data_IF_246847992821
#
_entry.id   IF_246847992821
#
_cell.length_a   1.000
_cell.length_b   1.000
_cell.length_c   1.000
_cell.angle_alpha   90.00
_cell.angle_beta   90.00
_cell.angle_gamma   90.00
#
_symmetry.space_group_name_H-M   'P 1'
#
loop_
_entity.id
_entity.type
_entity.pdbx_description
1 polymer ?
#
# COMPACT_ATOMS: atom_id res chain seq x y z
N UNK A 1 20.93 9.76 -7.84
CA UNK A 1 20.52 10.87 -7.59
C UNK A 1 20.44 11.51 -8.29
N UNK A 2 21.82 12.32 -8.48
CA UNK A 2 22.15 13.25 -9.69
C UNK A 2 21.30 13.91 -10.77
N UNK A 3 20.65 12.54 -11.21
CA UNK A 3 19.92 12.59 -12.35
C UNK A 3 18.50 13.25 -12.20
N UNK A 4 18.53 13.10 -10.90
CA UNK A 4 17.02 13.19 -10.58
C UNK A 4 17.05 15.11 -10.06
N UNK A 5 18.01 14.79 -9.51
CA UNK A 5 17.99 16.30 -9.06
C UNK A 5 18.68 17.53 -10.39
N UNK A 6 19.45 17.32 -11.32
CA UNK A 6 19.48 17.64 -12.42
C UNK A 6 18.45 18.20 -13.25
N UNK A 7 17.43 17.18 -13.04
CA UNK A 7 16.01 17.32 -14.19
C UNK A 7 14.99 18.20 -13.21
N UNK A 8 15.37 18.49 -12.36
CA UNK A 8 14.32 19.77 -11.29
C UNK A 8 14.76 21.18 -12.31
N UNK A 9 13.56 21.89 -11.82
CA UNK A 9 13.81 23.47 -11.97
C UNK A 9 15.15 23.93 -11.34
N UNK A 10 15.49 24.86 -11.83
CA UNK A 10 16.30 26.04 -11.60
C UNK A 10 15.69 26.58 -9.43
N UNK A 11 16.40 26.72 -9.01
CA UNK A 11 15.45 27.01 -7.36
C UNK A 11 14.99 26.40 -6.99
N UNK A 12 14.46 25.14 -7.05
CA UNK A 12 13.55 24.55 -6.77
C UNK A 12 13.44 24.44 -5.06
N UNK A 13 12.18 24.03 -4.46
CA UNK A 13 11.90 24.22 -2.88
C UNK A 13 12.26 22.76 -2.92
N UNK A 14 13.24 21.66 -2.35
CA UNK A 14 12.74 19.96 -1.82
C UNK A 14 12.04 19.85 -0.79
N UNK A 15 11.18 19.17 -0.22
CA UNK A 15 10.66 18.85 0.81
C UNK A 15 10.50 17.54 0.98
N UNK A 16 11.45 16.70 2.00
CA UNK A 16 11.56 15.57 2.60
C UNK A 16 10.62 14.89 3.62
N UNK A 17 9.40 14.89 4.16
CA UNK A 17 9.16 14.58 5.40
C UNK A 17 8.17 12.62 5.08
N UNK A 18 9.26 11.87 4.18
CA UNK A 18 8.89 10.64 4.31
C UNK A 18 9.59 9.57 4.50
N UNK A 19 10.86 9.71 4.48
CA UNK A 19 12.03 9.01 4.83
C UNK A 19 13.61 9.23 4.48
N UNK A 20 14.17 8.99 6.23
CA UNK A 20 15.55 9.52 5.77
C UNK A 20 16.29 9.24 4.98
N UNK A 21 17.07 8.13 4.01
CA UNK A 21 17.77 7.62 3.03
C UNK A 21 17.17 7.80 1.42
N UNK A 22 15.94 8.55 1.27
CA UNK A 22 15.59 8.70 0.01
C UNK A 22 16.35 10.32 -1.00
N UNK A 23 17.21 10.64 -0.01
CA UNK A 23 17.86 12.01 -0.95
C UNK A 23 19.09 11.97 -0.37
N UNK A 24 20.19 11.55 -1.73
CA UNK A 24 21.49 12.23 -1.14
C UNK A 24 21.90 12.81 -0.94
N UNK A 25 22.58 13.19 0.28
CA UNK A 25 23.16 14.42 1.34
C UNK A 25 24.29 15.21 0.30
N UNK A 26 25.09 14.24 0.08
CA UNK A 26 26.32 15.07 -1.01
C UNK A 26 26.26 15.71 -2.40
N UNK A 27 25.20 15.22 -2.91
CA UNK A 27 24.30 15.65 -4.07
C UNK A 27 23.51 17.03 -4.06
N UNK A 28 22.86 16.49 -2.44
CA UNK A 28 22.00 17.71 -2.55
C UNK A 28 22.84 18.79 -1.88
N UNK A 29 23.69 18.81 -1.31
CA UNK A 29 24.35 20.23 -0.77
C UNK A 29 25.22 20.45 -2.01
N UNK A 30 25.43 19.79 -3.01
CA UNK A 30 26.50 20.43 -4.16
C UNK A 30 25.37 20.90 -4.64
N UNK A 31 24.23 20.85 -4.75
CA UNK A 31 22.91 21.23 -5.48
C UNK A 31 22.54 22.40 -4.84
N UNK A 32 22.79 23.04 -3.54
CA UNK A 32 22.02 23.70 -2.85
C UNK A 32 23.52 25.27 -2.92
N UNK A 33 24.34 24.35 -3.18
CA UNK A 33 25.71 25.30 -3.14
C UNK A 33 25.54 25.89 -4.65
N UNK A 34 25.23 25.16 -5.23
CA UNK A 34 25.16 25.85 -6.79
C UNK A 34 23.57 26.20 -7.61
N UNK A 35 22.81 26.74 -6.24
CA UNK A 35 21.26 26.97 -6.75
C UNK A 35 20.97 26.45 -7.05
N UNK A 36 20.85 24.84 -7.60
CA UNK A 36 19.70 24.17 -8.19
C UNK A 36 18.91 24.02 -7.32
N UNK A 37 19.13 23.56 -6.23
CA UNK A 37 17.95 23.65 -5.18
C UNK A 37 18.07 25.11 -3.94
N UNK A 38 17.37 25.39 -4.22
CA UNK A 38 17.03 26.98 -2.75
C UNK A 38 16.71 26.60 -1.76
N UNK A 39 16.48 25.67 -1.15
CA UNK A 39 15.90 24.83 0.20
C UNK A 39 15.67 23.89 0.32
N UNK A 40 15.96 23.00 1.13
CA UNK A 40 15.54 21.37 1.84
C UNK A 40 14.89 21.78 3.12
N UNK A 41 13.71 21.29 3.30
CA UNK A 41 13.54 20.84 4.23
C UNK A 41 13.03 19.66 4.72
N UNK A 42 13.69 19.00 6.11
CA UNK A 42 13.77 17.56 5.79
C UNK A 42 13.23 17.39 7.58
N UNK A 43 12.69 16.59 7.80
CA UNK A 43 11.67 15.83 8.91
C UNK A 43 12.62 14.51 10.13
N UNK A 44 14.39 14.48 8.87
CA UNK A 44 14.94 13.61 9.75
C UNK A 44 16.30 14.17 9.73
N UNK A 45 16.47 14.82 10.82
CA UNK A 45 17.50 15.47 11.55
C UNK A 45 18.64 14.81 11.46
N UNK A 46 20.19 15.30 10.88
CA UNK A 46 21.20 14.16 11.22
C UNK A 46 22.19 15.63 11.18
N UNK A 47 23.71 14.74 11.96
CA UNK A 47 24.70 15.49 12.25
C UNK A 47 25.55 16.25 11.46
N UNK A 48 25.49 15.72 9.69
CA UNK A 48 25.85 16.05 8.65
C UNK A 48 25.03 17.16 7.95
N UNK A 49 23.65 17.55 7.68
CA UNK A 49 22.78 18.41 7.27
C UNK A 49 22.54 19.36 8.50
N UNK A 50 22.82 19.76 9.50
CA UNK A 50 22.71 20.62 10.59
C UNK A 50 23.44 21.53 10.60
N UNK A 51 22.75 22.54 10.41
CA UNK A 51 23.30 24.04 10.10
C UNK A 51 23.92 25.04 8.92
N UNK A 52 23.70 23.60 7.84
CA UNK A 52 23.82 23.56 6.44
C UNK A 52 23.33 25.01 6.07
N UNK A 53 23.82 25.78 5.06
CA UNK A 53 22.94 26.81 4.42
C UNK A 53 21.82 26.33 3.64
N UNK A 54 20.69 27.00 3.40
CA UNK A 54 19.56 26.69 2.96
C UNK A 54 18.58 25.22 3.29
N UNK A 55 19.39 24.74 4.38
CA UNK A 55 18.75 23.47 5.16
C UNK A 55 18.23 23.42 6.40
N UNK A 56 16.62 23.48 6.52
CA UNK A 56 15.54 23.50 7.32
C UNK A 56 15.54 21.81 8.18
N UNK A 57 15.24 21.73 8.57
CA UNK A 57 15.36 20.23 10.14
C UNK A 57 14.51 20.42 11.01
N UNK A 58 13.36 19.70 10.87
CA UNK A 58 12.10 19.12 12.16
C UNK A 58 12.71 17.82 12.42
N UNK A 59 12.09 17.79 13.84
CA UNK A 59 12.86 16.95 14.51
C UNK A 59 11.63 15.56 14.39
N UNK A 60 11.53 15.10 13.22
CA UNK A 60 10.40 14.27 12.78
C UNK A 60 8.78 14.23 13.62
N UNK A 61 8.66 14.74 13.35
CA UNK A 61 7.00 15.82 13.79
C UNK A 61 6.24 16.16 12.21
N UNK A 62 6.05 15.58 11.22
CA UNK A 62 5.31 15.17 10.06
C UNK A 62 3.97 14.48 10.35
N UNK A 63 4.46 13.68 11.12
CA UNK A 63 2.90 13.11 11.68
C UNK A 63 2.47 13.35 13.11
N UNK A 64 3.02 13.81 13.46
CA UNK A 64 2.82 14.43 15.39
C UNK A 64 1.98 15.50 15.46
N UNK A 65 0.83 16.24 14.26
CA UNK A 65 0.22 16.77 14.66
C UNK A 65 -1.15 16.36 15.38
N UNK A 66 -1.92 17.27 15.67
CA UNK A 66 -3.47 16.70 16.66
C UNK A 66 -4.14 15.97 14.86
N UNK A 67 -4.29 16.90 13.84
CA UNK A 67 -4.72 16.43 12.51
C UNK A 67 -4.36 15.42 12.03
N UNK A 68 -3.21 15.23 12.02
CA UNK A 68 -2.48 14.10 11.60
C UNK A 68 -2.60 12.78 12.43
N UNK A 69 -2.57 12.97 13.70
CA UNK A 69 -2.97 11.32 14.77
C UNK A 69 -4.54 11.07 14.20
N UNK A 70 -5.24 12.05 14.23
CA UNK A 70 -6.70 11.95 14.07
C UNK A 70 -7.05 11.61 12.81
N UNK A 71 -6.78 11.65 11.79
CA UNK A 71 -6.48 11.09 10.33
C UNK A 71 -5.66 9.67 10.37
N UNK A 72 -5.07 9.78 11.09
CA UNK A 72 -4.38 8.13 10.88
C UNK A 72 -5.06 6.99 11.64
N UNK A 73 -5.41 7.90 12.69
CA UNK A 73 -6.56 6.68 14.25
C UNK A 73 -8.22 6.53 12.86
N UNK A 74 -8.66 7.26 12.52
CA UNK A 74 -9.61 7.04 11.43
C UNK A 74 -9.52 6.09 9.94
N UNK A 75 -8.19 6.64 9.63
CA UNK A 75 -8.20 5.80 8.55
C UNK A 75 -7.62 4.17 9.05
N UNK A 76 -6.62 3.76 9.60
CA UNK A 76 -6.61 2.32 10.73
C UNK A 76 -8.29 2.10 10.62
N UNK A 77 -8.90 2.48 11.47
CA UNK A 77 -9.88 1.76 11.83
C UNK A 77 -10.88 1.80 10.44
N UNK A 78 -11.07 2.36 9.48
CA UNK A 78 -11.62 2.51 8.11
C UNK A 78 -11.25 1.42 7.45
N UNK A 79 -9.59 0.92 7.21
CA UNK A 79 -9.07 -0.08 6.67
C UNK A 79 -9.25 -1.13 6.98
N UNK A 80 -8.94 -1.53 8.45
CA UNK A 80 -9.17 -2.46 9.35
C UNK A 80 -10.90 -3.24 9.26
N UNK A 81 -11.82 -2.01 8.91
CA UNK A 81 -13.50 -2.57 9.16
C UNK A 81 -13.47 -2.91 7.61
N UNK A 82 -13.00 -2.50 6.72
CA UNK A 82 -12.98 -2.58 5.14
C UNK A 82 -12.57 -4.32 5.17
N UNK A 83 -11.23 -4.42 5.69
CA UNK A 83 -10.88 -5.56 5.39
C UNK A 83 -11.95 -6.23 6.15
N UNK A 84 -11.56 -6.80 7.48
CA UNK A 84 -12.74 -7.98 8.01
C UNK A 84 -14.26 -7.68 7.74
N UNK A 85 -15.04 -6.70 7.61
CA UNK A 85 -16.56 -6.47 6.23
C UNK A 85 -16.42 -6.91 5.06
N UNK A 86 -15.73 -6.38 4.63
CA UNK A 86 -15.58 -6.65 3.18
C UNK A 86 -14.58 -7.53 2.35
N UNK A 87 -13.13 -7.37 2.94
CA UNK A 87 -12.60 -8.66 2.23
C UNK A 87 -11.59 -7.38 1.73
N UNK A 88 -11.92 -6.27 1.23
CA UNK A 88 -10.99 -4.96 0.92
C UNK A 88 -9.98 -4.54 1.36
N UNK A 89 -8.92 -4.86 0.30
CA UNK A 89 -7.00 -4.15 0.30
C UNK A 89 -6.75 -2.84 0.07
N UNK A 90 -6.71 -1.74 1.01
CA UNK A 90 -6.26 -0.86 0.72
C UNK A 90 -4.82 -0.63 1.92
N UNK A 91 -4.18 0.48 1.25
CA UNK A 91 -2.65 0.77 1.79
C UNK A 91 -2.24 -0.26 2.07
N UNK A 92 -2.22 -1.56 1.27
CA UNK A 92 -1.53 -2.44 1.84
C UNK A 92 0.28 -2.55 1.68
N UNK A 93 1.28 -2.72 2.24
CA UNK A 93 2.56 -3.14 2.05
C UNK A 93 2.80 -4.35 0.84
N UNK A 94 1.80 -5.49 1.24
CA UNK A 94 2.14 -6.66 0.56
C UNK A 94 1.41 -7.07 -0.62
N UNK A 95 0.16 -6.31 -0.74
CA UNK A 95 -0.62 -6.61 -1.98
C UNK A 95 -1.04 -5.23 -2.37
N UNK A 96 -0.88 -5.08 -3.72
CA UNK A 96 -1.27 -4.05 -4.66
C UNK A 96 -3.14 -3.45 -3.88
N UNK A 97 -3.23 -2.41 -4.00
CA UNK A 97 -5.24 -2.47 -3.97
C UNK A 97 -5.93 -3.38 -4.87
N UNK A 98 -7.11 -3.69 -3.73
CA UNK A 98 -7.94 -4.63 -4.10
C UNK A 98 -9.36 -4.57 -4.08
N UNK A 99 -10.22 -3.79 -4.45
CA UNK A 99 -11.25 -2.56 -3.81
C UNK A 99 -12.48 -3.34 -4.21
N UNK A 100 -13.35 -4.07 -4.02
CA UNK A 100 -14.70 -4.57 -4.44
C UNK A 100 -15.94 -3.32 -3.80
N UNK A 101 -15.89 -2.68 -3.80
CA UNK A 101 -16.56 -1.93 -2.32
C UNK A 101 -17.58 -2.80 -1.50
N UNK A 102 -18.94 -1.97 -0.86
CA UNK A 102 -19.32 -3.38 0.03
C UNK A 102 -19.48 -4.45 -0.88
N UNK A 103 -20.07 -5.43 0.27
CA UNK A 103 -20.29 -6.67 -0.34
C UNK A 103 -22.09 -6.50 -0.13
N UNK A 104 -22.75 -7.40 -1.20
CA UNK A 104 -23.80 -7.49 -1.60
C UNK A 104 -24.71 -8.41 -0.81
N UNK A 105 -24.33 -9.75 -0.61
CA UNK A 105 -24.54 -10.86 -0.34
C UNK A 105 -23.75 -11.48 0.79
N UNK A 106 -22.60 -11.99 -0.02
CA UNK A 106 -21.38 -12.70 0.84
C UNK A 106 -20.23 -13.14 -0.01
N UNK A 107 -19.44 -13.23 0.02
CA UNK A 107 -18.09 -12.90 -0.10
C UNK A 107 -17.10 -13.86 0.35
N UNK A 108 -16.10 -14.42 -0.60
CA UNK A 108 -15.03 -15.45 -0.13
C UNK A 108 -13.60 -14.71 -0.57
N UNK A 109 -13.09 -14.88 0.85
CA UNK A 109 -11.37 -14.02 0.43
C UNK A 109 -10.59 -15.35 0.35
N UNK A 110 -9.63 -15.33 -0.36
CA UNK A 110 -8.82 -16.49 -0.82
C UNK A 110 -7.45 -15.77 -0.60
N UNK A 111 -6.26 -16.83 0.09
CA UNK A 111 -4.95 -16.05 -0.01
C UNK A 111 -4.54 -17.52 -0.71
N UNK A 112 -3.67 -17.51 -2.33
CA UNK A 112 -3.27 -18.62 -3.02
C UNK A 112 -1.87 -18.72 -3.60
N UNK A 113 -1.28 -19.50 -3.52
CA UNK A 113 -0.02 -19.31 -4.15
C UNK A 113 -0.03 -19.80 -5.58
N UNK A 114 1.42 -19.55 -6.09
CA UNK A 114 1.82 -20.58 -7.42
C UNK A 114 0.54 -20.78 -8.33
N UNK A 115 -0.10 -19.70 -8.45
CA UNK A 115 -1.27 -20.08 -9.84
C UNK A 115 -1.23 -19.02 -10.76
N UNK A 116 -1.74 -19.48 -11.78
CA UNK A 116 -1.01 -18.27 -13.40
C UNK A 116 -2.05 -17.47 -13.54
N UNK A 117 -3.39 -18.41 -13.13
CA UNK A 117 -4.56 -17.44 -13.25
C UNK A 117 -5.02 -17.43 -12.19
N UNK A 118 -4.88 -16.69 -11.24
CA UNK A 118 -5.46 -16.80 -9.40
C UNK A 118 -7.03 -16.64 -10.10
N UNK A 119 -7.83 -15.85 -10.83
CA UNK A 119 -9.25 -15.06 -10.82
C UNK A 119 -9.72 -16.39 -11.55
N UNK A 120 -9.33 -17.31 -12.26
CA UNK A 120 -9.83 -18.23 -13.28
C UNK A 120 -9.62 -20.01 -12.47
N UNK A 121 -8.34 -19.42 -11.51
CA UNK A 121 -8.32 -20.73 -10.87
C UNK A 121 -9.36 -21.07 -9.75
N UNK A 122 -9.56 -20.01 -9.14
CA UNK A 122 -10.52 -19.75 -7.89
C UNK A 122 -11.86 -19.81 -8.41
N UNK A 123 -12.13 -19.22 -9.43
CA UNK A 123 -13.70 -19.51 -9.96
C UNK A 123 -13.76 -21.11 -10.33
N UNK A 124 -12.85 -21.76 -10.72
CA UNK A 124 -13.53 -23.18 -11.27
C UNK A 124 -13.10 -23.95 -10.00
N UNK A 125 -12.19 -23.54 -8.41
CA UNK A 125 -12.57 -24.07 -7.31
C UNK A 125 -13.89 -23.81 -6.61
N UNK A 126 -14.22 -23.02 -7.09
CA UNK A 126 -15.50 -22.40 -6.29
C UNK A 126 -16.75 -23.08 -7.35
N UNK A 127 -16.56 -23.25 -8.33
CA UNK A 127 -17.58 -23.87 -8.95
C UNK A 127 -17.64 -25.34 -8.99
N UNK A 128 -16.55 -25.88 -8.61
CA UNK A 128 -16.27 -27.25 -7.86
C UNK A 128 -17.14 -27.11 -6.60
N UNK A 129 -17.14 -26.44 -5.52
CA UNK A 129 -17.52 -26.25 -4.39
C UNK A 129 -19.03 -25.95 -4.40
N UNK A 130 -19.93 -26.21 -5.82
CA UNK A 130 -21.28 -25.67 -5.91
C UNK A 130 -21.11 -23.69 -5.28
N UNK A 131 -20.50 -23.00 -5.52
CA UNK A 131 -21.14 -21.90 -5.30
C UNK A 131 -20.84 -20.96 -6.44
N UNK A 132 -21.67 -20.51 -6.80
CA UNK A 132 -21.83 -19.23 -7.69
C UNK A 132 -21.69 -18.02 -7.48
N UNK A 133 -20.60 -17.45 -8.48
CA UNK A 133 -19.88 -16.57 -8.29
C UNK A 133 -20.12 -15.12 -9.09
N UNK A 134 -20.20 -14.08 -8.83
CA UNK A 134 -20.82 -12.89 -9.85
C UNK A 134 -19.83 -12.39 -10.33
N UNK A 135 -18.79 -11.95 -9.15
CA UNK A 135 -17.51 -10.93 -9.55
C UNK A 135 -16.46 -11.90 -8.59
N UNK A 136 -14.75 -11.75 -9.63
CA UNK A 136 -14.08 -12.24 -8.63
C UNK A 136 -12.67 -11.04 -8.98
N UNK A 137 -11.80 -10.79 -8.34
CA UNK A 137 -10.62 -10.15 -8.56
C UNK A 137 -9.47 -10.52 -7.70
N UNK A 138 -8.69 -10.32 -8.31
CA UNK A 138 -7.20 -10.87 -7.78
C UNK A 138 -6.27 -9.57 -7.57
N UNK A 139 -5.39 -9.50 -6.43
CA UNK A 139 -4.27 -8.71 -6.28
C UNK A 139 -3.20 -9.66 -5.93
N UNK A 140 -2.14 -9.34 -7.01
CA UNK A 140 -0.68 -9.97 -6.53
C UNK A 140 0.06 -9.30 -5.36
N UNK A 141 0.56 -10.67 -4.59
CA UNK A 141 1.28 -10.13 -3.50
C UNK A 141 3.21 -10.25 -4.00
N UNK A 142 3.90 -10.94 -3.11
CA UNK A 142 5.19 -11.28 -3.36
C UNK A 142 4.94 -12.86 -3.12
N UNK A 143 6.20 -13.16 -3.56
CA UNK A 143 6.60 -14.82 -3.88
C UNK A 143 5.50 -15.68 -3.93
N UNK A 144 4.81 -15.02 -5.03
CA UNK A 144 4.13 -16.35 -5.90
C UNK A 144 2.83 -16.17 -5.38
N UNK A 145 2.42 -15.35 -4.14
CA UNK A 145 1.18 -15.28 -3.33
C UNK A 145 -0.20 -13.99 -3.74
N UNK A 146 -1.12 -14.59 -4.04
CA UNK A 146 -2.18 -13.78 -4.66
C UNK A 146 -3.24 -13.64 -3.50
N UNK A 147 -4.06 -12.57 -3.46
CA UNK A 147 -5.11 -12.21 -2.59
C UNK A 147 -6.31 -12.13 -3.51
N UNK A 148 -7.46 -12.98 -3.38
CA UNK A 148 -8.81 -13.29 -4.32
C UNK A 148 -9.53 -13.16 -4.02
N UNK A 149 -10.41 -12.07 -3.96
CA UNK A 149 -11.97 -11.86 -3.59
C UNK A 149 -12.75 -12.05 -4.60
N UNK A 150 -14.15 -12.96 -4.20
CA UNK A 150 -14.95 -13.63 -4.63
C UNK A 150 -15.77 -13.18 -4.46
N UNK A 151 -17.15 -12.60 -5.06
CA UNK A 151 -18.68 -12.12 -4.59
C UNK A 151 -19.43 -13.27 -4.79
N UNK A 152 -20.33 -13.91 -4.13
CA UNK A 152 -21.47 -14.88 -4.46
C UNK A 152 -22.86 -14.71 -4.78
N UNK A 153 -23.67 -14.95 -5.24
CA UNK A 153 -24.99 -14.72 -5.91
C UNK A 153 -25.67 -15.03 -4.75
N UNK A 154 -25.41 -16.00 -3.42
CA UNK A 154 -25.99 -16.68 -2.27
C UNK A 154 -24.95 -16.83 -1.37
N UNK A 155 -25.37 -16.61 0.11
CA UNK A 155 -24.65 -16.80 1.49
C UNK A 155 -24.17 -18.75 0.84
N UNK A 156 -23.07 -18.89 1.12
CA UNK A 156 -22.87 -20.26 1.47
C UNK A 156 -21.40 -20.68 2.40
N UNK A 157 -21.56 -21.58 3.04
CA UNK A 157 -20.09 -22.05 3.58
C UNK A 157 -19.03 -22.62 2.11
N UNK A 158 -17.99 -22.31 2.22
CA UNK A 158 -17.12 -22.49 1.00
C UNK A 158 -16.06 -23.48 1.94
N UNK A 159 -15.46 -24.36 1.59
CA UNK A 159 -14.77 -25.77 1.87
C UNK A 159 -13.99 -25.98 0.57
N UNK A 160 -12.52 -25.31 0.43
CA UNK A 160 -11.93 -25.46 -0.89
C UNK A 160 -10.54 -26.59 0.11
N UNK A 161 -10.13 -28.00 -1.18
CA UNK A 161 -9.69 -28.62 -0.09
C UNK A 161 -8.39 -28.31 -2.02
N UNK A 162 -7.49 -27.70 -1.92
CA UNK A 162 -6.38 -27.72 -2.76
C UNK A 162 -4.64 -26.92 -2.05
N UNK A 163 -4.17 -28.07 -2.84
CA UNK A 163 -2.28 -27.40 -2.40
C UNK A 163 -2.19 -26.07 -2.38
N UNK A 164 -2.74 -25.00 -3.66
CA UNK A 164 -2.48 -23.91 -3.75
C UNK A 164 -3.34 -22.88 -2.89
N UNK A 165 -4.15 -23.29 -2.25
CA UNK A 165 -4.97 -22.49 -1.15
C UNK A 165 -4.05 -22.44 0.08
N UNK A 166 -3.86 -21.13 0.12
CA UNK A 166 -3.02 -21.29 1.52
C UNK A 166 -4.39 -21.01 2.62
N UNK A 167 -5.51 -20.01 2.46
CA UNK A 167 -6.52 -19.56 3.46
C UNK A 167 -7.79 -19.30 2.77
N UNK A 168 -8.80 -19.72 3.23
CA UNK A 168 -9.98 -19.31 3.03
C UNK A 168 -11.39 -18.70 4.26
N UNK A 169 -11.56 -17.64 3.54
CA UNK A 169 -12.85 -16.58 4.75
C UNK A 169 -13.71 -16.45 4.23
N UNK A 170 -15.10 -17.21 4.67
CA UNK A 170 -16.21 -16.41 4.30
C UNK A 170 -16.70 -15.38 4.86
N UNK A 171 -17.03 -14.32 4.29
CA UNK A 171 -17.23 -12.79 4.48
C UNK A 171 -19.18 -12.65 4.66
N UNK A 172 -20.40 -13.20 5.55
CA UNK A 172 -21.64 -13.13 5.81
C UNK A 172 -21.84 -11.85 5.92
#
# INVERSE_FOLDING_TARGET
MPDVISAMKDGVLLLNFSRDKLVNEDDLLQALESGKVSQYVCDFPNDHMVGKPGVILTPHLGASSAEAEDNCAEMAVKEIRDYFEDGNIINSVNFARLDMGQRTACRVALMVKDMENPVQEVMDLLSAAEASVTKCMASAGKAGVSYVLAELSEPKDVVIDSPKVMSVRVLK
#
